data_IF_948091758451
#
_entry.id   IF_948091758451
#
_cell.length_a   1.000
_cell.length_b   1.000
_cell.length_c   1.000
_cell.angle_alpha   90.00
_cell.angle_beta   90.00
_cell.angle_gamma   90.00
#
_symmetry.space_group_name_H-M   'P 1'
#
loop_
_entity.id
_entity.type
_entity.pdbx_description
1 polymer ?
#
# COMPACT_ATOMS: atom_id res chain seq x y z
N UNK A 1 -7.93 12.19 10.60
CA UNK A 1 -8.77 12.00 9.51
C UNK A 1 -8.25 10.73 8.89
N UNK A 2 -7.28 10.53 8.15
CA UNK A 2 -6.84 8.83 7.53
C UNK A 2 -7.36 7.71 7.91
N UNK A 3 -7.41 7.94 9.42
CA UNK A 3 -8.06 6.56 10.37
C UNK A 3 -9.19 6.32 10.18
N UNK A 4 -9.96 7.91 10.00
CA UNK A 4 -11.43 7.63 10.04
C UNK A 4 -12.27 7.20 8.82
N UNK A 5 -11.64 7.71 7.75
CA UNK A 5 -12.14 7.48 6.92
C UNK A 5 -11.84 6.45 5.97
N UNK A 6 -10.85 5.93 6.72
CA UNK A 6 -10.04 4.10 6.40
C UNK A 6 -11.22 3.37 7.15
N UNK A 7 -12.19 3.59 8.09
CA UNK A 7 -12.77 2.56 9.34
C UNK A 7 -14.27 3.19 8.65
N UNK A 8 -14.81 3.89 8.02
CA UNK A 8 -15.72 4.58 7.48
C UNK A 8 -16.00 3.48 5.83
N UNK A 9 -14.87 3.58 5.24
CA UNK A 9 -14.95 2.95 4.12
C UNK A 9 -14.77 1.26 4.47
N UNK A 10 -14.36 1.04 5.24
CA UNK A 10 -14.22 -0.67 5.83
C UNK A 10 -15.99 -0.80 6.19
N UNK A 11 -16.67 -0.08 6.92
CA UNK A 11 -17.73 -0.22 6.76
C UNK A 11 -19.13 -0.40 5.93
N UNK A 12 -19.01 0.56 5.21
CA UNK A 12 -19.36 0.35 3.74
C UNK A 12 -19.16 -0.86 3.01
N UNK A 13 -17.92 -1.12 3.04
CA UNK A 13 -17.43 -2.44 2.22
C UNK A 13 -17.81 -4.32 2.94
N UNK A 14 -17.94 -3.54 4.23
CA UNK A 14 -18.37 -4.77 5.27
C UNK A 14 -19.89 -5.13 4.44
N UNK A 15 -20.72 -4.08 3.96
CA UNK A 15 -22.02 -4.36 4.19
C UNK A 15 -22.46 -5.31 2.96
N UNK A 16 -21.53 -5.34 2.28
CA UNK A 16 -21.53 -6.25 0.80
C UNK A 16 -21.37 -7.25 0.92
N UNK A 17 -20.89 -7.90 1.97
CA UNK A 17 -20.10 -9.11 2.31
C UNK A 17 -21.05 -9.82 3.06
N UNK A 18 -21.08 -11.31 3.55
CA UNK A 18 -21.94 -12.30 3.96
C UNK A 18 -21.62 -11.62 5.62
N UNK A 19 -22.85 -11.57 6.10
CA UNK A 19 -23.05 -11.31 8.10
C UNK A 19 -22.20 -11.86 8.65
N UNK A 20 -21.83 -12.76 8.53
CA UNK A 20 -20.26 -13.41 9.29
C UNK A 20 -19.46 -13.04 9.20
N UNK A 21 -19.11 -12.53 8.30
CA UNK A 21 -17.34 -11.82 7.85
C UNK A 21 -17.51 -10.68 8.95
N UNK A 22 -18.64 -10.38 9.76
CA UNK A 22 -17.95 -8.97 10.82
C UNK A 22 -17.63 -10.00 11.80
N UNK A 23 -17.74 -10.73 12.04
CA UNK A 23 -17.12 -11.48 13.22
C UNK A 23 -15.49 -11.65 12.69
N UNK A 24 -14.88 -12.29 11.41
CA UNK A 24 -13.60 -12.48 10.98
C UNK A 24 -13.08 -10.75 10.96
N UNK A 25 -14.04 -10.10 10.75
CA UNK A 25 -13.31 -8.69 10.57
C UNK A 25 -12.80 -8.13 12.04
N UNK A 26 -13.86 -8.14 13.09
CA UNK A 26 -13.80 -8.23 14.50
C UNK A 26 -11.95 -9.06 14.91
N UNK A 27 -12.01 -10.15 14.79
CA UNK A 27 -11.02 -10.97 15.29
C UNK A 27 -10.09 -10.85 14.25
N UNK A 28 -9.42 -10.21 13.20
CA UNK A 28 -8.32 -10.01 12.51
C UNK A 28 -7.60 -8.47 13.27
N UNK A 29 -9.22 -7.86 13.91
CA UNK A 29 -8.67 -6.36 13.74
C UNK A 29 -7.37 -5.84 14.25
N UNK A 30 -6.64 -6.73 15.63
CA UNK A 30 -6.10 -6.57 16.60
C UNK A 30 -5.12 -6.60 15.85
N UNK A 31 -4.77 -7.41 15.03
CA UNK A 31 -3.51 -7.80 14.12
C UNK A 31 -3.50 -7.46 12.59
N UNK A 32 -4.04 -6.63 12.61
CA UNK A 32 -4.76 -5.95 11.01
C UNK A 32 -4.31 -4.19 10.92
N UNK A 33 -4.00 -3.57 9.41
CA UNK A 33 -4.03 -2.05 9.82
C UNK A 33 -5.57 -2.49 8.89
N UNK A 34 -6.04 -1.00 9.26
CA UNK A 34 -7.28 -0.62 8.79
C UNK A 34 -7.30 -0.79 7.02
N UNK A 35 -6.23 -0.45 6.22
CA UNK A 35 -5.84 -0.50 5.25
C UNK A 35 -5.64 -1.89 4.45
N UNK A 36 -4.98 -3.04 5.53
CA UNK A 36 -5.13 -4.50 4.78
C UNK A 36 -6.45 -5.21 5.38
N UNK A 37 -7.45 -4.53 6.04
CA UNK A 37 -8.69 -4.85 6.44
C UNK A 37 -9.64 -4.59 5.12
N UNK A 38 -9.41 -3.27 4.37
CA UNK A 38 -10.01 -2.99 3.13
C UNK A 38 -9.92 -3.47 2.36
N UNK A 39 -8.68 -4.10 2.06
CA UNK A 39 -7.94 -4.94 1.26
C UNK A 39 -8.52 -6.54 1.42
N UNK A 40 -8.87 -6.81 1.91
CA UNK A 40 -9.78 -7.82 2.22
C UNK A 40 -11.05 -7.78 2.28
N UNK A 41 -11.85 -6.54 2.22
CA UNK A 41 -12.72 -6.86 2.06
C UNK A 41 -13.32 -6.41 0.75
N UNK A 42 -12.39 -5.98 -0.46
CA UNK A 42 -12.35 -5.95 -2.04
C UNK A 42 -12.24 -7.27 -2.81
N UNK A 43 -11.38 -8.36 -1.54
CA UNK A 43 -10.70 -9.68 -2.04
C UNK A 43 -12.03 -10.25 -1.69
N UNK A 44 -12.44 -10.50 -0.80
CA UNK A 44 -13.97 -11.23 -0.49
C UNK A 44 -14.89 -10.76 -0.99
N UNK A 45 -15.00 -9.64 -1.33
CA UNK A 45 -16.38 -9.13 -2.72
C UNK A 45 -16.17 -9.66 -3.82
N UNK A 46 -14.81 -9.75 -4.39
CA UNK A 46 -14.35 -10.65 -5.44
C UNK A 46 -14.90 -11.98 -5.65
N UNK A 47 -14.25 -12.59 -4.45
CA UNK A 47 -14.69 -14.40 -4.00
C UNK A 47 -16.08 -14.57 -3.96
N UNK A 48 -16.86 -13.76 -3.09
CA UNK A 48 -18.33 -14.19 -2.58
C UNK A 48 -19.10 -13.64 -4.35
N UNK A 49 -18.77 -12.69 -5.01
CA UNK A 49 -19.51 -12.36 -6.35
C UNK A 49 -18.89 -13.61 -7.55
N UNK A 50 -17.87 -14.03 -7.57
CA UNK A 50 -17.62 -15.21 -8.31
C UNK A 50 -18.25 -16.78 -7.70
N UNK A 51 -18.69 -16.61 -6.16
CA UNK A 51 -19.40 -17.85 -5.78
C UNK A 51 -21.05 -17.74 -6.22
N UNK A 52 -21.38 -16.73 -6.43
CA UNK A 52 -22.87 -15.82 -7.02
C UNK A 52 -23.24 -16.63 -8.90
N UNK A 53 -21.64 -16.22 -9.43
CA UNK A 53 -21.99 -16.46 -10.49
C UNK A 53 -21.54 -17.95 -11.11
N UNK A 54 -20.69 -18.66 -9.89
CA UNK A 54 -20.40 -20.03 -10.48
C UNK A 54 -21.14 -21.42 -10.08
N UNK A 55 -22.02 -20.73 -8.68
CA UNK A 55 -22.61 -21.96 -8.01
C UNK A 55 -24.34 -21.62 -8.47
N UNK A 56 -24.89 -22.20 -9.00
CA UNK A 56 -26.61 -22.38 -8.94
C UNK A 56 -27.13 -22.19 -7.73
N UNK A 57 -26.88 -22.85 -6.81
CA UNK A 57 -27.67 -22.52 -5.57
C UNK A 57 -27.54 -21.26 -5.19
N UNK A 58 -26.31 -20.56 -5.03
CA UNK A 58 -26.11 -19.10 -4.92
C UNK A 58 -26.53 -17.80 -5.92
N UNK A 59 -27.11 -18.67 -6.62
CA UNK A 59 -27.12 -17.20 -7.99
C UNK A 59 -28.12 -16.35 -6.94
N UNK A 60 -29.15 -17.11 -7.20
CA UNK A 60 -30.48 -15.59 -6.50
C UNK A 60 -30.60 -15.86 -5.09
N UNK A 61 -29.33 -15.50 -4.41
CA UNK A 61 -29.66 -15.09 -2.56
C UNK A 61 -28.50 -14.47 -2.53
N UNK A 62 -28.93 -13.16 -1.97
CA UNK A 62 -27.67 -12.42 -1.70
C UNK A 62 -26.86 -12.59 -1.22
N UNK A 63 -25.68 -11.92 -1.62
CA UNK A 63 -24.33 -12.28 -1.21
C UNK A 63 -24.10 -12.28 0.53
N UNK A 64 -25.22 -10.96 1.11
CA UNK A 64 -24.88 -10.47 2.67
C UNK A 64 -26.27 -11.75 3.11
N UNK A 65 -27.05 -12.64 2.54
CA UNK A 65 -27.69 -13.91 3.17
C UNK A 65 -26.76 -15.08 3.57
N UNK A 66 -25.44 -15.49 2.81
CA UNK A 66 -25.02 -16.57 2.66
C UNK A 66 -24.63 -16.73 3.61
N UNK A 67 -25.04 -18.25 4.25
CA UNK A 67 -24.96 -18.54 5.51
C UNK A 67 -23.00 -19.41 5.78
N UNK A 68 -22.60 -19.33 6.98
CA UNK A 68 -21.34 -19.98 6.93
C UNK A 68 -21.64 -20.92 6.62
N UNK A 69 -21.81 -21.97 6.63
CA UNK A 69 -22.11 -23.52 6.47
C UNK A 69 -21.91 -23.50 5.02
N UNK A 70 -21.55 -22.37 4.17
CA UNK A 70 -21.41 -21.98 2.35
C UNK A 70 -19.68 -22.65 2.79
N UNK A 71 -19.10 -22.29 3.64
CA UNK A 71 -17.99 -22.51 3.41
C UNK A 71 -17.39 -23.75 3.48
N UNK A 72 -18.15 -24.83 4.10
CA UNK A 72 -17.84 -26.07 4.16
C UNK A 72 -18.20 -26.96 3.12
N UNK A 73 -19.11 -26.34 2.63
CA UNK A 73 -19.10 -26.85 0.61
C UNK A 73 -18.40 -26.61 -0.38
N UNK A 74 -17.45 -25.56 -0.18
CA UNK A 74 -16.48 -25.44 -1.08
C UNK A 74 -15.37 -26.26 -0.90
N UNK A 75 -14.84 -26.88 -2.09
CA UNK A 75 -13.80 -27.34 -1.96
C UNK A 75 -12.32 -26.92 -2.38
N UNK A 76 -11.34 -27.75 -2.11
CA UNK A 76 -9.91 -27.23 -2.83
C UNK A 76 -9.97 -26.81 -4.49
N UNK A 77 -10.79 -27.72 -5.29
CA UNK A 77 -10.80 -27.63 -6.45
C UNK A 77 -12.04 -26.64 -6.77
N UNK A 78 -12.76 -25.92 -5.90
CA UNK A 78 -13.47 -24.50 -6.23
C UNK A 78 -12.36 -23.57 -6.13
N UNK A 79 -11.71 -23.84 -5.69
CA UNK A 79 -10.83 -22.38 -5.00
C UNK A 79 -9.66 -21.94 -6.17
N UNK A 80 -9.20 -23.43 -6.84
CA UNK A 80 -8.77 -23.43 -7.77
C UNK A 80 -9.29 -23.03 -9.03
N UNK A 81 -10.01 -23.12 -9.39
CA UNK A 81 -10.85 -22.85 -10.17
C UNK A 81 -11.42 -21.23 -10.24
N UNK A 82 -11.32 -20.95 -9.13
CA UNK A 82 -11.46 -19.75 -8.27
C UNK A 82 -10.26 -18.45 -9.01
N UNK A 83 -9.38 -19.31 -8.99
CA UNK A 83 -7.89 -18.82 -9.35
C UNK A 83 -7.51 -18.65 -10.64
N UNK A 84 -8.10 -19.63 -11.28
CA UNK A 84 -7.87 -19.55 -12.45
C UNK A 84 -8.88 -18.33 -13.52
N UNK A 85 -9.90 -18.29 -12.66
CA UNK A 85 -10.98 -16.97 -12.70
C UNK A 85 -10.52 -15.63 -12.29
N UNK A 86 -9.99 -15.61 -11.66
CA UNK A 86 -8.49 -14.55 -11.18
C UNK A 86 -8.12 -13.74 -12.30
N UNK A 87 -7.71 -15.44 -13.42
CA UNK A 87 -6.48 -14.31 -14.41
C UNK A 87 -6.94 -12.95 -15.08
N UNK A 88 -8.60 -13.63 -15.50
CA UNK A 88 -9.61 -12.43 -16.24
C UNK A 88 -10.88 -12.65 -16.05
N UNK A 89 -11.38 -11.64 -15.74
CA UNK A 89 -13.34 -11.44 -14.86
C UNK A 89 -13.19 -10.22 -15.39
N UNK A 90 -14.80 -10.34 -15.48
CA UNK A 90 -15.52 -9.00 -15.99
C UNK A 90 -16.29 -8.96 -14.31
N UNK A 91 -16.61 -7.77 -14.08
CA UNK A 91 -17.49 -7.72 -13.09
C UNK A 91 -18.95 -7.11 -13.17
N UNK A 92 -20.15 -6.92 -12.70
CA UNK A 92 -21.16 -6.19 -12.85
C UNK A 92 -21.58 -5.65 -13.39
N UNK A 93 -20.57 -4.19 -13.26
CA UNK A 93 -20.32 -3.00 -14.14
C UNK A 93 -19.83 -2.85 -15.19
N UNK A 94 -19.73 -4.37 -15.87
CA UNK A 94 -18.96 -4.52 -17.24
C UNK A 94 -17.28 -4.01 -17.04
N UNK A 95 -16.84 -4.11 -16.15
CA UNK A 95 -15.22 -3.71 -16.28
C UNK A 95 -14.30 -4.85 -16.05
N UNK A 96 -13.32 -4.72 -17.10
CA UNK A 96 -12.66 -6.09 -17.22
C UNK A 96 -11.68 -5.80 -16.11
N UNK A 97 -11.04 -6.80 -15.66
CA UNK A 97 -9.92 -7.01 -14.43
C UNK A 97 -9.06 -7.93 -15.22
N UNK A 98 -7.80 -8.05 -14.87
CA UNK A 98 -6.48 -9.09 -14.69
C UNK A 98 -5.90 -9.14 -13.68
N UNK A 99 -5.36 -10.16 -12.87
CA UNK A 99 -4.54 -10.49 -11.89
C UNK A 99 -3.36 -10.93 -12.44
N UNK A 100 -2.14 -10.68 -12.09
CA UNK A 100 -1.18 -11.12 -12.39
C UNK A 100 -0.96 -12.00 -10.79
N UNK A 101 0.35 -12.65 -11.01
CA UNK A 101 0.53 -13.95 -9.61
C UNK A 101 0.88 -13.45 -8.03
N UNK A 102 1.06 -12.24 -8.25
CA UNK A 102 1.17 -11.25 -6.64
C UNK A 102 -0.52 -11.18 -6.61
N UNK A 103 -1.02 -10.75 -7.24
CA UNK A 103 -2.70 -10.40 -6.80
C UNK A 103 -3.39 -11.68 -6.85
N UNK A 104 -3.05 -12.44 -7.36
CA UNK A 104 -3.42 -13.89 -7.16
C UNK A 104 -3.34 -14.48 -5.54
N UNK A 105 -2.01 -14.30 -5.37
CA UNK A 105 -1.27 -14.99 -4.12
C UNK A 105 -2.26 -13.72 -2.95
N UNK A 106 -2.08 -12.71 -3.37
CA UNK A 106 -2.96 -12.05 -2.16
C UNK A 106 -4.32 -12.20 -2.02
N UNK A 107 -5.04 -12.44 -2.82
CA UNK A 107 -6.62 -13.15 -2.25
C UNK A 107 -6.61 -14.39 -2.07
N UNK A 108 -6.19 -15.28 -2.03
CA UNK A 108 -5.67 -16.38 -1.82
C UNK A 108 -5.00 -16.73 -0.59
N UNK A 109 -4.28 -15.90 -0.24
CA UNK A 109 -3.87 -15.28 1.45
C UNK A 109 -5.08 -14.77 2.23
N UNK A 110 -5.81 -13.82 1.54
CA UNK A 110 -7.24 -13.42 1.99
C UNK A 110 -8.10 -14.40 2.27
N UNK A 111 -8.04 -15.56 1.36
CA UNK A 111 -9.15 -16.87 1.78
C UNK A 111 -8.06 -17.61 2.93
N UNK A 112 -7.48 -17.84 2.82
CA UNK A 112 -6.37 -19.07 3.65
C UNK A 112 -6.61 -18.21 4.91
N UNK A 113 -6.69 -16.50 5.72
CA UNK A 113 -7.05 -15.95 6.54
C UNK A 113 -8.19 -16.15 7.11
N UNK A 114 -9.10 -16.13 6.43
CA UNK A 114 -10.81 -16.29 6.65
C UNK A 114 -10.78 -17.36 7.02
N UNK A 115 -10.46 -18.62 5.88
CA UNK A 115 -10.49 -20.33 6.63
C UNK A 115 -9.83 -20.36 7.92
N UNK A 116 -9.00 -20.02 8.42
CA UNK A 116 -8.08 -20.19 9.22
C UNK A 116 -8.63 -19.52 10.70
N UNK A 117 -9.15 -18.69 10.32
CA UNK A 117 -10.02 -18.08 11.40
C UNK A 117 -11.30 -18.85 12.31
N UNK A 118 -12.02 -19.12 11.08
CA UNK A 118 -13.19 -19.66 11.43
C UNK A 118 -13.23 -21.54 11.79
N UNK A 119 -11.71 -22.29 10.90
CA UNK A 119 -11.86 -23.40 11.05
C UNK A 119 -10.76 -23.12 12.69
N UNK A 120 -10.34 -22.28 13.21
CA UNK A 120 -9.47 -22.47 14.63
C UNK A 120 -10.80 -22.14 15.51
N UNK A 121 -11.78 -21.80 15.27
CA UNK A 121 -13.05 -20.95 16.13
C UNK A 121 -14.18 -22.63 16.13
N UNK A 122 -14.17 -23.08 15.32
CA UNK A 122 -14.56 -24.59 15.10
C UNK A 122 -16.49 -24.33 14.48
N UNK A 123 -16.38 -22.71 13.97
CA UNK A 123 -17.44 -22.66 13.16
C UNK A 123 -17.74 -23.41 11.58
N UNK A 124 -16.41 -23.68 11.28
CA UNK A 124 -16.57 -24.54 10.11
C UNK A 124 -15.44 -26.03 10.05
N UNK A 125 -15.99 -26.58 9.94
CA UNK A 125 -15.24 -28.22 9.96
C UNK A 125 -14.23 -28.48 8.73
N UNK A 126 -13.90 -27.89 7.72
CA UNK A 126 -12.95 -28.08 6.68
C UNK A 126 -12.10 -26.70 6.50
N UNK A 127 -10.68 -26.78 5.97
CA UNK A 127 -10.44 -25.73 5.51
C UNK A 127 -9.81 -26.13 4.57
N UNK A 128 -10.28 -26.02 3.34
CA UNK A 128 -9.77 -26.47 1.80
C UNK A 128 -8.88 -25.10 1.15
N UNK A 129 -8.66 -23.81 1.68
CA UNK A 129 -7.90 -23.07 1.49
C UNK A 129 -6.54 -23.24 1.67
N UNK A 130 -6.73 -24.20 2.56
CA UNK A 130 -4.74 -24.59 3.45
C UNK A 130 -4.07 -25.20 2.33
N UNK A 131 -4.79 -26.19 1.67
CA UNK A 131 -4.34 -27.48 0.64
C UNK A 131 -4.24 -26.68 -0.34
N UNK A 132 -4.62 -25.69 -1.29
CA UNK A 132 -4.55 -25.15 -2.19
C UNK A 132 -2.76 -24.63 -2.54
N UNK A 133 -2.40 -25.10 -3.34
CA UNK A 133 -0.70 -24.13 -3.60
C UNK A 133 -1.04 -22.92 -3.61
N UNK A 134 -0.04 -22.19 -3.64
CA UNK A 134 0.15 -20.78 -3.81
C UNK A 134 1.22 -20.64 -5.64
N UNK A 135 0.45 -19.92 -6.16
CA UNK A 135 1.10 -19.56 -7.49
C UNK A 135 2.64 -19.01 -7.26
N UNK A 136 3.03 -19.90 -8.25
CA UNK A 136 4.91 -19.60 -8.09
C UNK A 136 5.09 -17.88 -8.46
N UNK A 137 5.61 -17.40 -8.06
CA UNK A 137 6.08 -16.03 -8.48
C UNK A 137 7.09 -16.09 -9.41
N UNK A 138 7.31 -15.35 -10.46
CA UNK A 138 8.36 -15.47 -11.39
C UNK A 138 9.25 -13.73 -10.86
N UNK A 139 10.34 -13.87 -10.16
CA UNK A 139 10.82 -12.88 -9.48
C UNK A 139 11.52 -12.10 -10.89
N UNK A 140 11.10 -10.69 -11.42
CA UNK A 140 11.80 -10.04 -12.21
C UNK A 140 12.97 -9.71 -11.55
N UNK A 141 14.20 -9.76 -12.76
CA UNK A 141 15.45 -8.99 -12.00
C UNK A 141 15.23 -7.68 -11.78
N UNK A 142 15.87 -7.26 -10.43
CA UNK A 142 15.77 -6.12 -10.10
C UNK A 142 16.65 -5.32 -10.76
N UNK A 143 16.29 -4.14 -11.69
CA UNK A 143 17.00 -2.90 -12.06
C UNK A 143 17.62 -2.08 -10.98
N UNK A 144 18.85 -1.85 -11.13
CA UNK A 144 19.86 -1.54 -9.91
C UNK A 144 20.45 -0.10 -10.61
N UNK A 145 20.66 0.64 -10.52
CA UNK A 145 21.19 1.76 -10.89
C UNK A 145 22.48 1.56 -10.48
N UNK A 146 23.84 1.66 -11.11
CA UNK A 146 25.44 1.71 -10.41
C UNK A 146 25.44 2.97 -10.33
N UNK A 147 26.58 3.47 -9.57
CA UNK A 147 27.17 4.89 -9.20
C UNK A 147 27.37 5.96 -10.49
N UNK A 148 27.56 5.49 -11.64
CA UNK A 148 27.53 6.49 -12.43
C UNK A 148 25.86 6.86 -13.18
N UNK A 149 24.77 5.62 -13.03
CA UNK A 149 23.40 6.46 -13.58
C UNK A 149 23.42 6.77 -12.48
N UNK A 150 23.39 6.70 -11.26
CA UNK A 150 23.02 7.55 -10.10
C UNK A 150 23.37 9.07 -9.68
N UNK A 151 24.98 9.39 -10.60
CA UNK A 151 25.29 10.57 -10.89
C UNK A 151 24.45 11.75 -12.01
N UNK A 152 23.97 10.94 -12.76
CA UNK A 152 23.34 10.91 -14.05
C UNK A 152 22.25 11.83 -13.57
N UNK A 153 21.84 10.35 -12.43
CA UNK A 153 20.18 11.17 -12.23
C UNK A 153 19.85 12.64 -11.23
N UNK A 154 21.33 12.71 -10.62
CA UNK A 154 20.98 13.61 -9.74
C UNK A 154 21.52 15.22 -10.31
N UNK A 155 22.21 14.97 -11.32
CA UNK A 155 22.41 15.81 -12.49
C UNK A 155 21.83 16.10 -13.33
N UNK A 156 20.41 15.57 -13.33
CA UNK A 156 19.33 15.99 -14.23
C UNK A 156 18.43 16.52 -13.31
N UNK A 157 18.29 16.28 -11.94
CA UNK A 157 17.27 16.84 -11.54
C UNK A 157 17.82 18.40 -10.67
N UNK A 158 19.47 18.32 -10.76
CA UNK A 158 19.82 19.97 -10.54
C UNK A 158 19.76 20.75 -11.90
N UNK A 159 19.86 19.84 -12.86
CA UNK A 159 19.83 21.18 -14.00
C UNK A 159 18.79 21.06 -14.54
N UNK A 160 18.26 20.13 -14.35
CA UNK A 160 16.58 19.88 -15.07
C UNK A 160 16.03 19.96 -16.81
N UNK A 161 17.07 19.90 -17.06
CA UNK A 161 17.67 19.77 -18.98
C UNK A 161 16.25 18.99 -19.82
N UNK A 162 16.25 18.26 -19.09
CA UNK A 162 15.26 16.91 -19.69
C UNK A 162 13.56 17.02 -19.28
N UNK A 163 13.63 18.41 -18.23
CA UNK A 163 11.98 18.56 -17.98
C UNK A 163 11.31 19.07 -19.31
N UNK A 164 10.00 18.49 -19.76
CA UNK A 164 9.28 19.49 -20.22
C UNK A 164 9.40 20.83 -19.95
N UNK A 165 8.61 21.78 -20.86
CA UNK A 165 8.42 23.50 -20.74
C UNK A 165 7.42 23.41 -19.64
N UNK A 166 6.73 22.51 -19.38
CA UNK A 166 5.02 22.56 -18.20
C UNK A 166 6.30 22.57 -16.78
N UNK A 167 7.44 21.33 -16.54
CA UNK A 167 7.65 20.85 -15.85
C UNK A 167 8.64 22.18 -15.46
N UNK A 168 9.65 22.69 -16.23
CA UNK A 168 10.46 23.72 -15.90
C UNK A 168 9.79 24.75 -15.34
N UNK A 169 8.91 25.09 -15.65
CA UNK A 169 8.26 26.41 -14.80
C UNK A 169 8.25 26.54 -13.14
N UNK A 170 8.14 24.91 -12.71
CA UNK A 170 7.91 25.03 -11.41
C UNK A 170 9.34 24.44 -10.71
N UNK A 171 11.02 24.03 -11.74
CA UNK A 171 11.80 23.42 -11.33
C UNK A 171 12.75 24.44 -10.65
N UNK A 172 12.60 25.28 -10.54
CA UNK A 172 13.23 26.03 -9.76
C UNK A 172 12.52 26.71 -8.29
N UNK A 173 11.45 25.70 -7.90
CA UNK A 173 11.14 25.70 -6.73
C UNK A 173 11.15 24.51 -6.41
N UNK A 174 11.18 23.59 -6.92
CA UNK A 174 11.29 22.36 -6.35
C UNK A 174 12.40 21.91 -6.09
N UNK A 175 13.79 22.32 -7.56
CA UNK A 175 15.12 20.92 -7.49
C UNK A 175 15.47 20.89 -6.05
N UNK A 176 15.51 22.02 -5.29
CA UNK A 176 16.35 21.86 -4.11
C UNK A 176 15.97 20.88 -3.18
N UNK A 177 14.36 20.66 -2.89
CA UNK A 177 13.78 19.65 -2.07
C UNK A 177 13.62 18.43 -3.00
N UNK A 178 13.59 18.17 -4.71
CA UNK A 178 13.84 16.95 -4.99
C UNK A 178 15.06 16.26 -4.99
N UNK A 179 16.01 17.06 -5.06
CA UNK A 179 17.77 16.81 -4.47
C UNK A 179 17.67 16.28 -3.33
N UNK A 180 17.41 16.69 -2.37
CA UNK A 180 17.37 16.17 -1.30
C UNK A 180 16.50 14.74 -0.73
N UNK A 181 15.23 15.16 -1.14
CA UNK A 181 14.62 13.32 -1.11
C UNK A 181 15.39 12.73 -1.96
N UNK A 182 15.91 12.27 -2.98
CA UNK A 182 16.75 11.85 -3.75
C UNK A 182 17.43 10.95 -3.29
N UNK A 183 18.55 12.39 -2.84
CA UNK A 183 19.95 12.33 -1.71
C UNK A 183 19.40 11.45 -1.26
N UNK A 184 18.65 11.74 -0.19
CA UNK A 184 18.05 10.62 1.19
C UNK A 184 17.82 9.33 1.45
N UNK A 185 17.06 9.67 -0.11
CA UNK A 185 16.56 7.58 -0.37
C UNK A 185 17.65 7.08 -0.50
N UNK A 186 18.80 7.15 -1.94
CA UNK A 186 19.93 6.77 -2.20
C UNK A 186 20.87 6.79 -1.01
N UNK A 187 20.78 7.44 -0.38
CA UNK A 187 22.13 8.25 1.10
C UNK A 187 21.58 6.68 2.37
N UNK A 188 20.06 6.66 2.40
CA UNK A 188 19.99 5.80 3.13
C UNK A 188 19.27 4.47 3.21
N UNK A 189 18.25 4.30 1.92
CA UNK A 189 17.83 3.27 1.61
C UNK A 189 16.26 3.28 2.23
N UNK A 190 16.18 3.73 3.13
CA UNK A 190 14.61 3.99 3.59
C UNK A 190 13.57 4.43 2.71
N UNK A 191 12.64 4.30 3.20
CA UNK A 191 11.02 3.69 1.49
C UNK A 191 10.71 5.05 1.85
N UNK A 192 10.13 5.34 0.79
CA UNK A 192 9.79 6.65 0.47
C UNK A 192 8.85 7.30 1.34
N UNK A 193 7.53 6.50 1.62
CA UNK A 193 6.94 6.64 3.07
C UNK A 193 7.40 7.21 4.36
N UNK A 194 8.34 6.64 4.65
CA UNK A 194 9.33 7.02 5.70
C UNK A 194 10.11 8.49 5.18
N UNK A 195 10.50 8.53 4.33
CA UNK A 195 10.83 9.67 3.63
C UNK A 195 9.80 11.01 3.82
N UNK A 196 8.80 10.77 3.26
CA UNK A 196 7.80 12.00 3.50
C UNK A 196 7.05 12.00 4.16
N UNK A 197 7.47 11.02 5.50
CA UNK A 197 6.57 10.66 7.06
C UNK A 197 7.50 11.58 7.61
N UNK A 198 8.94 12.51 7.61
CA UNK A 198 9.62 12.64 8.71
C UNK A 198 9.42 13.98 8.87
N UNK A 199 9.44 15.06 10.54
CA UNK A 199 9.50 16.08 10.58
C UNK A 199 10.64 16.71 10.20
N UNK A 200 10.71 18.11 10.61
CA UNK A 200 11.43 19.05 10.61
C UNK A 200 12.84 18.59 12.01
N UNK A 201 12.09 18.37 13.03
CA UNK A 201 12.51 18.18 14.71
C UNK A 201 13.10 16.28 14.34
N UNK A 202 12.89 15.41 13.82
CA UNK A 202 13.42 14.12 13.55
C UNK A 202 14.76 13.83 13.03
N UNK A 203 15.44 14.97 12.73
CA UNK A 203 16.96 15.12 12.16
C UNK A 203 17.75 15.22 13.19
N UNK A 204 18.50 14.89 13.80
CA UNK A 204 19.78 15.21 14.67
C UNK A 204 21.23 15.52 13.46
N UNK A 205 21.28 16.56 13.23
CA UNK A 205 22.44 16.90 11.98
C UNK A 205 23.97 16.72 13.29
N UNK A 206 23.65 16.59 14.70
CA UNK A 206 25.23 16.84 15.47
C UNK A 206 25.50 15.38 15.52
N UNK A 207 24.22 14.37 15.32
CA UNK A 207 24.63 12.50 15.32
C UNK A 207 24.64 11.92 13.89
N UNK A 208 24.32 12.83 12.62
CA UNK A 208 24.03 12.67 11.30
C UNK A 208 23.02 11.52 11.35
N UNK A 209 21.93 11.55 11.81
CA UNK A 209 20.93 10.59 12.44
C UNK A 209 19.53 11.25 12.09
N UNK A 210 18.38 10.33 11.86
CA UNK A 210 17.03 10.52 11.34
C UNK A 210 15.91 9.76 12.03
N UNK A 211 15.13 10.25 12.98
CA UNK A 211 14.12 9.38 13.83
C UNK A 211 13.21 9.19 12.75
N UNK A 212 12.86 7.73 12.08
CA UNK A 212 11.70 7.36 11.37
C UNK A 212 10.85 6.15 11.80
N UNK A 213 10.00 6.40 11.40
CA UNK A 213 8.61 5.75 12.30
C UNK A 213 8.30 4.43 10.74
N UNK A 214 8.51 3.39 11.18
CA UNK A 214 8.37 2.59 10.71
C UNK A 214 7.41 1.60 10.47
N UNK A 215 6.57 0.63 9.80
CA UNK A 215 5.36 -0.07 9.52
C UNK A 215 5.15 -0.71 11.09
N UNK A 216 4.11 -0.51 11.51
CA UNK A 216 3.76 -1.42 13.00
C UNK A 216 4.25 -0.17 14.07
N UNK A 217 4.39 0.88 13.62
CA UNK A 217 4.57 2.27 14.77
C UNK A 217 6.20 2.41 15.52
N UNK A 218 7.02 1.03 14.96
CA UNK A 218 8.93 1.05 15.65
C UNK A 218 9.18 2.17 14.90
N UNK A 219 9.75 2.76 15.89
CA UNK A 219 11.06 4.14 15.46
C UNK A 219 11.94 3.23 16.18
N UNK A 220 12.82 3.84 14.76
CA UNK A 220 14.28 3.86 14.37
C UNK A 220 14.64 5.19 14.21
N UNK A 221 16.67 4.84 14.53
CA UNK A 221 17.23 5.96 13.66
C UNK A 221 18.22 5.46 12.54
N UNK A 222 17.83 6.25 11.63
CA UNK A 222 18.51 5.88 10.20
C UNK A 222 19.82 6.81 10.63
N UNK A 223 21.02 6.67 9.72
CA UNK A 223 22.25 7.42 9.97
C UNK A 223 22.57 7.64 8.07
N UNK A 224 22.86 9.26 8.13
CA UNK A 224 23.07 9.60 6.70
C UNK A 224 24.64 10.31 6.66
N UNK A 225 25.16 10.38 5.34
CA UNK A 225 26.28 10.69 5.00
C UNK A 225 26.23 12.65 5.22
N UNK A 226 27.69 12.89 4.25
CA UNK A 226 27.99 14.19 4.31
C UNK A 226 27.38 14.82 3.34
N UNK A 227 26.96 14.47 2.10
CA UNK A 227 25.87 14.25 0.91
C UNK A 227 24.79 14.85 0.87
N UNK A 228 24.34 13.75 2.14
CA UNK A 228 22.91 13.70 2.33
C UNK A 228 22.67 15.27 3.31
N UNK A 229 23.54 15.40 4.47
CA UNK A 229 23.59 16.78 5.63
C UNK A 229 23.47 17.89 4.22
N UNK A 230 24.35 18.00 3.42
CA UNK A 230 24.22 19.04 2.88
C UNK A 230 23.41 19.00 1.85
N UNK A 231 22.38 18.46 1.20
CA UNK A 231 21.15 18.32 0.63
C UNK A 231 20.29 18.75 1.88
N UNK A 232 19.80 18.42 2.92
CA UNK A 232 19.04 18.67 3.27
C UNK A 232 19.16 20.44 3.83
N UNK A 233 20.73 20.44 4.45
CA UNK A 233 20.99 22.08 4.38
C UNK A 233 20.49 22.77 3.79
N UNK A 234 20.76 22.71 2.53
CA UNK A 234 20.58 23.56 1.58
C UNK A 234 18.60 23.70 1.27
N UNK A 235 17.80 22.44 1.44
CA UNK A 235 16.68 22.58 1.13
C UNK A 235 16.10 23.20 2.56
N UNK A 236 16.28 22.90 3.73
CA UNK A 236 15.80 23.37 4.58
C UNK A 236 16.51 24.92 4.85
N UNK A 237 17.03 25.66 4.21
CA UNK A 237 17.33 27.67 4.11
C UNK A 237 16.03 27.34 3.06
N UNK A 238 15.69 27.03 1.82
CA UNK A 238 13.91 27.00 1.52
C UNK A 238 13.11 27.24 2.09
N UNK A 239 13.00 25.72 2.62
CA UNK A 239 11.63 25.20 3.25
C UNK A 239 11.71 26.37 4.53
N UNK A 240 12.45 27.07 5.26
CA UNK A 240 12.51 27.91 6.31
C UNK A 240 11.37 29.52 5.89
N UNK A 241 11.34 29.02 4.31
CA UNK A 241 10.95 30.47 4.03
C UNK A 241 9.26 30.06 3.47
N UNK A 242 9.17 28.82 3.33
CA UNK A 242 7.56 28.53 3.37
C UNK A 242 6.78 28.41 4.05
N UNK A 243 5.54 29.09 3.92
CA UNK A 243 4.56 29.41 5.49
C UNK A 243 4.00 28.20 4.93
N UNK A 244 3.71 26.57 5.65
CA UNK A 244 3.18 25.78 5.30
C UNK A 244 1.72 25.94 5.42
N UNK A 245 0.46 25.00 4.74
CA UNK A 245 -0.93 24.99 5.30
C UNK A 245 -0.68 24.48 7.18
N UNK A 246 -2.18 24.87 7.67
CA UNK A 246 -2.14 24.45 9.25
C UNK A 246 -2.30 22.95 9.19
N UNK A 247 -1.69 22.36 10.36
CA UNK A 247 -1.14 21.04 10.30
C UNK A 247 -0.10 20.17 9.56
N UNK A 248 0.61 20.97 8.94
CA UNK A 248 2.09 20.74 8.19
C UNK A 248 3.03 21.50 8.50
N UNK A 249 3.18 22.22 9.87
CA UNK A 249 4.27 23.27 9.95
C UNK A 249 5.38 22.49 10.08
N UNK A 250 5.13 20.97 11.19
CA UNK A 250 6.28 20.00 11.19
C UNK A 250 7.13 19.26 10.32
N UNK A 251 5.95 18.76 9.32
CA UNK A 251 6.39 18.19 7.90
C UNK A 251 7.58 18.63 7.18
N UNK A 252 8.72 17.87 7.21
CA UNK A 252 10.23 18.28 6.41
C UNK A 252 9.87 18.91 4.80
N UNK A 253 8.99 17.65 4.23
CA UNK A 253 8.90 17.83 2.62
C UNK A 253 7.88 18.39 2.46
N UNK A 254 7.51 19.34 2.04
CA UNK A 254 6.54 20.38 1.55
C UNK A 254 6.00 20.16 0.06
N UNK A 255 4.76 19.79 -0.72
CA UNK A 255 4.31 19.95 -1.81
C UNK A 255 4.26 21.43 -2.37
N UNK A 256 4.24 21.63 -3.88
CA UNK A 256 4.18 23.02 -4.01
C UNK A 256 2.38 23.71 -3.62
N UNK A 257 1.39 23.09 -2.84
CA UNK A 257 0.56 23.41 -2.52
C UNK A 257 0.63 23.57 -0.59
N UNK A 258 1.79 23.59 0.11
CA UNK A 258 2.33 23.88 0.84
C UNK A 258 2.21 22.84 1.86
N UNK A 259 1.63 21.71 1.45
CA UNK A 259 1.08 20.22 2.50
C UNK A 259 2.27 19.19 2.56
N UNK A 260 1.97 18.89 3.85
CA UNK A 260 3.42 17.28 3.47
C UNK A 260 3.25 16.70 2.16
N UNK A 261 4.10 16.46 1.51
CA UNK A 261 4.32 15.83 -0.01
C UNK A 261 3.86 14.09 0.55
N UNK A 262 2.74 13.75 -0.05
CA UNK A 262 2.21 12.25 -0.22
C UNK A 262 3.30 11.13 -1.32
N UNK A 263 3.21 9.78 -0.92
CA UNK A 263 3.84 9.15 -1.53
C UNK A 263 4.29 9.01 -3.32
N UNK A 264 2.86 9.62 -3.43
CA UNK A 264 2.85 9.23 -4.93
C UNK A 264 3.20 10.14 -5.72
N UNK A 265 3.40 11.48 -4.93
CA UNK A 265 4.46 12.97 -5.16
C UNK A 265 5.87 12.39 -5.95
N UNK A 266 6.60 11.89 -4.73
CA UNK A 266 7.21 11.06 -5.07
C UNK A 266 7.96 10.18 -6.15
N UNK A 267 7.32 9.44 -6.45
CA UNK A 267 7.09 8.40 -7.05
C UNK A 267 6.35 8.85 -8.55
N UNK A 268 5.84 10.10 -8.90
CA UNK A 268 5.47 10.45 -10.17
C UNK A 268 6.31 11.24 -10.83
#
# INVERSE_FOLDING_TARGET
>A
QVIVDNQIKLRELQKKLPKFCAEFFRGVEPTTSSRTRIAYCYDLIVFFNYIKSSNPEMANVPVVDYPIELLDKITATDIEEYLEYLRYYVTEDGKEHTNGERGIMRKLACLRTLYRYFYKKESIKTNPASIVDMPKIHEKEIVRLDADEVSVLLDQVELGDKLTKSQQKFHGKTKTRDMAILTLLLGTGMRVSECVGIDINDIDFKNSGIKIRRKGGNETVTYFGEEVENALLDYLEERKLIVPQDGHENALFLSLQKRRMGVRAVEN
#
